data_IF_992671205069
#
_entry.id   IF_992671205069
#
_cell.length_a   1.000
_cell.length_b   1.000
_cell.length_c   1.000
_cell.angle_alpha   90.00
_cell.angle_beta   90.00
_cell.angle_gamma   90.00
#
_symmetry.space_group_name_H-M   'P 1'
#
loop_
_entity.id
_entity.type
_entity.pdbx_description
1 polymer ?
#
# COMPACT_ATOMS: atom_id res chain seq x y z
N UNK A 1 -9.90 -5.53 45.06
CA UNK A 1 -10.08 -4.33 44.76
C UNK A 1 -8.97 -3.54 43.66
N UNK A 2 -9.14 -3.53 42.76
CA UNK A 2 -8.60 -2.59 41.51
C UNK A 2 -6.76 -2.35 41.55
N UNK A 3 -6.63 -2.80 41.12
CA UNK A 3 -5.51 -2.38 40.44
C UNK A 3 -5.64 -1.84 39.12
N UNK A 4 -5.56 -0.25 39.15
CA UNK A 4 -5.86 0.04 37.61
C UNK A 4 -4.36 -0.53 37.01
N UNK A 5 -4.94 -0.86 36.14
CA UNK A 5 -3.29 -1.15 35.15
C UNK A 5 -3.81 0.06 34.04
N UNK A 6 -2.66 0.99 34.89
CA UNK A 6 -2.28 2.02 33.84
C UNK A 6 -2.03 1.20 32.43
N UNK A 7 -2.31 2.12 30.94
CA UNK A 7 -2.11 1.67 29.66
C UNK A 7 -0.83 2.29 29.82
N UNK A 8 0.17 2.89 30.40
CA UNK A 8 1.32 3.77 30.63
C UNK A 8 2.17 3.15 29.38
N UNK A 9 1.81 2.87 28.53
CA UNK A 9 3.17 2.34 27.57
C UNK A 9 4.53 3.40 27.85
N UNK A 10 5.90 2.43 27.50
CA UNK A 10 7.04 2.93 28.07
C UNK A 10 7.11 4.06 26.80
N UNK A 11 8.17 4.93 27.18
CA UNK A 11 8.56 6.07 26.71
C UNK A 11 9.35 5.90 25.34
N UNK A 12 8.50 6.46 24.34
CA UNK A 12 8.46 5.94 23.06
C UNK A 12 7.74 7.26 22.55
N UNK A 13 8.31 7.76 21.19
CA UNK A 13 7.38 8.78 20.22
C UNK A 13 5.65 8.04 19.84
N UNK A 14 4.84 8.57 20.42
CA UNK A 14 3.41 7.96 19.75
C UNK A 14 3.48 8.33 18.40
N UNK A 15 2.14 7.52 17.58
CA UNK A 15 2.27 7.90 16.40
C UNK A 15 1.78 9.41 15.83
N UNK A 16 1.50 10.19 17.05
CA UNK A 16 0.50 11.15 17.18
C UNK A 16 2.13 12.45 16.78
N UNK A 17 2.75 12.09 18.02
CA UNK A 17 4.43 12.83 17.49
C UNK A 17 5.09 12.54 16.25
N UNK A 18 5.30 10.94 15.73
CA UNK A 18 5.77 11.08 14.37
C UNK A 18 4.69 11.86 13.27
N UNK A 19 3.81 11.86 13.37
CA UNK A 19 3.22 12.88 12.48
C UNK A 19 3.25 13.99 12.42
N UNK A 20 2.98 14.95 13.21
CA UNK A 20 3.75 16.08 13.94
C UNK A 20 5.16 16.42 12.88
N UNK A 21 6.29 15.30 13.05
CA UNK A 21 7.32 15.59 13.21
C UNK A 21 7.40 15.14 11.46
N UNK A 22 6.75 14.57 10.76
CA UNK A 22 6.71 14.36 9.72
C UNK A 22 6.00 15.83 8.24
N UNK A 23 5.21 15.98 8.81
CA UNK A 23 4.15 17.49 8.54
C UNK A 23 5.40 18.55 8.60
N UNK A 24 6.12 18.56 9.84
CA UNK A 24 7.25 19.54 9.83
C UNK A 24 8.48 19.17 9.20
N UNK A 25 8.39 18.16 9.09
CA UNK A 25 9.97 17.76 7.76
C UNK A 25 9.27 18.17 6.49
N UNK A 26 8.71 17.70 6.00
CA UNK A 26 7.83 18.01 4.20
C UNK A 26 7.42 19.67 4.55
N UNK A 27 6.89 19.77 4.92
CA UNK A 27 6.60 21.47 5.28
C UNK A 27 7.83 22.61 5.39
N UNK A 28 8.72 22.39 5.93
CA UNK A 28 10.20 23.05 6.69
C UNK A 28 10.84 23.19 6.24
N UNK A 29 11.26 21.38 5.65
CA UNK A 29 12.66 21.12 5.11
C UNK A 29 12.44 20.69 3.52
N UNK A 30 11.33 19.84 3.71
CA UNK A 30 10.98 19.47 2.30
C UNK A 30 11.96 17.95 2.47
N UNK A 31 12.14 17.45 1.31
CA UNK A 31 13.03 16.14 1.19
C UNK A 31 14.26 16.61 -0.07
N UNK A 32 14.94 16.61 0.51
CA UNK A 32 16.31 17.42 -1.05
C UNK A 32 16.63 16.63 -2.35
N UNK A 33 16.63 15.08 -1.95
CA UNK A 33 16.84 14.22 -2.83
C UNK A 33 16.81 12.94 -2.49
N UNK A 34 16.90 11.85 -3.58
CA UNK A 34 16.37 10.34 -3.40
C UNK A 34 16.58 9.43 -2.29
N UNK A 35 17.99 9.68 -2.23
CA UNK A 35 18.29 8.92 -1.28
C UNK A 35 17.93 9.08 0.19
N UNK A 36 18.24 10.52 0.66
CA UNK A 36 16.92 10.77 1.54
C UNK A 36 16.14 10.15 1.95
N UNK A 37 14.35 10.57 0.58
CA UNK A 37 13.66 9.56 0.64
C UNK A 37 13.64 7.95 0.68
N UNK A 38 14.58 7.36 0.07
CA UNK A 38 14.67 5.59 0.53
C UNK A 38 14.88 5.89 1.40
N UNK A 39 15.74 6.60 2.29
CA UNK A 39 16.73 6.04 3.92
C UNK A 39 15.19 6.39 4.34
N UNK A 40 14.55 7.13 4.53
CA UNK A 40 13.29 7.57 5.56
C UNK A 40 12.17 6.44 5.73
N UNK A 41 11.83 5.71 3.90
CA UNK A 41 11.24 4.93 3.75
C UNK A 41 11.91 3.46 4.45
N UNK A 42 12.90 3.11 4.33
CA UNK A 42 13.65 1.95 4.74
C UNK A 42 13.61 1.96 6.26
N UNK A 43 14.12 2.64 6.75
CA UNK A 43 14.37 3.17 8.41
C UNK A 43 13.31 3.28 9.09
N UNK A 44 12.33 4.00 8.70
CA UNK A 44 11.29 4.56 9.27
C UNK A 44 9.66 4.54 9.04
N UNK A 45 9.21 4.37 7.99
CA UNK A 45 8.09 4.46 7.52
C UNK A 45 7.59 2.76 6.94
N UNK A 46 8.89 2.21 6.73
CA UNK A 46 8.06 0.73 6.31
C UNK A 46 8.16 -0.32 7.62
N UNK A 47 8.93 -0.48 8.77
CA UNK A 47 8.81 -1.05 9.39
C UNK A 47 7.35 -0.40 10.21
N UNK A 48 6.87 0.95 10.42
CA UNK A 48 5.19 1.46 10.83
C UNK A 48 4.26 0.83 9.77
N UNK A 49 4.61 0.67 8.95
CA UNK A 49 3.78 0.21 7.91
C UNK A 49 3.57 -1.61 8.33
N UNK A 50 4.59 -2.17 8.62
CA UNK A 50 4.32 -3.59 8.81
C UNK A 50 4.29 -3.43 10.24
N UNK A 51 4.13 -2.68 11.26
CA UNK A 51 3.41 -3.40 12.59
C UNK A 51 2.19 -2.72 12.24
N UNK A 52 1.47 -2.11 11.17
CA UNK A 52 0.09 -1.81 11.38
C UNK A 52 -0.52 -2.96 10.90
N UNK A 53 0.16 -3.62 10.02
CA UNK A 53 -0.29 -4.58 9.19
C UNK A 53 -0.57 -6.26 10.05
N UNK A 54 0.45 -5.71 10.89
CA UNK A 54 0.61 -6.80 12.34
C UNK A 54 -0.19 -6.88 13.29
N UNK A 55 -0.32 -5.92 13.80
CA UNK A 55 -1.87 -4.98 14.76
C UNK A 55 -2.80 -5.37 13.73
N UNK A 56 -3.30 -5.29 12.76
CA UNK A 56 -4.61 -6.06 11.82
C UNK A 56 -5.06 -7.60 12.44
N UNK A 57 -4.26 -8.00 12.12
CA UNK A 57 -3.87 -9.49 11.98
C UNK A 57 -4.38 -9.83 13.63
N UNK A 58 -3.57 -9.50 14.50
CA UNK A 58 -3.99 -9.61 15.83
C UNK A 58 -5.05 -9.76 16.44
N UNK A 59 -6.18 -9.11 15.93
CA UNK A 59 -7.67 -8.83 16.19
C UNK A 59 -7.56 -7.91 17.64
N UNK A 60 -6.26 -6.84 17.51
CA UNK A 60 -6.11 -5.06 18.06
C UNK A 60 -6.37 -4.32 17.56
N UNK A 61 -7.17 -4.59 16.09
CA UNK A 61 -7.08 -3.77 14.86
C UNK A 61 -8.12 -2.47 15.25
N UNK A 62 -8.85 -2.93 16.73
CA UNK A 62 -9.31 -1.58 17.40
C UNK A 62 -8.59 -0.85 18.50
N UNK A 63 -7.50 -1.44 18.82
CA UNK A 63 -7.11 -0.23 19.76
C UNK A 63 -6.76 0.84 19.26
N UNK A 64 -6.53 2.06 19.98
CA UNK A 64 -6.13 3.10 20.18
C UNK A 64 -5.05 3.40 19.46
N UNK A 65 -3.89 2.57 20.03
CA UNK A 65 -2.30 2.49 19.09
C UNK A 65 -2.76 2.39 17.31
N UNK A 66 -3.67 1.31 17.19
CA UNK A 66 -3.39 0.96 15.80
C UNK A 66 -4.51 1.74 15.26
N UNK A 67 -5.01 2.52 15.66
CA UNK A 67 -6.23 3.83 14.67
C UNK A 67 -5.19 4.92 14.69
N UNK A 68 -4.60 5.40 15.95
CA UNK A 68 -3.18 6.26 15.74
C UNK A 68 -2.37 6.25 14.66
N UNK A 69 -2.06 5.04 14.62
CA UNK A 69 -0.71 4.10 13.67
C UNK A 69 -1.41 4.70 12.47
N UNK A 70 -2.92 3.98 11.80
CA UNK A 70 -3.42 4.23 11.03
C UNK A 70 -3.64 5.51 9.73
N UNK A 71 -4.23 6.84 11.42
CA UNK A 71 -4.25 7.83 10.99
C UNK A 71 -2.80 9.03 10.64
N UNK A 72 -1.34 8.26 11.29
CA UNK A 72 -0.33 8.69 11.14
C UNK A 72 0.16 8.58 9.72
N UNK A 73 0.12 7.32 9.20
CA UNK A 73 0.37 6.55 7.94
C UNK A 73 -0.24 6.91 6.80
N UNK A 74 -1.70 7.26 7.65
CA UNK A 74 -2.80 7.54 5.91
C UNK A 74 -2.78 9.25 5.63
N UNK A 75 -2.61 10.10 6.82
CA UNK A 75 -2.27 11.34 6.84
C UNK A 75 -1.01 12.06 6.41
N UNK A 76 -0.32 11.36 6.67
CA UNK A 76 0.99 11.76 6.75
C UNK A 76 2.07 10.88 5.60
N UNK A 77 2.36 10.12 5.97
CA UNK A 77 3.31 9.13 5.09
C UNK A 77 3.13 8.47 4.25
N UNK A 78 1.93 8.33 3.74
CA UNK A 78 1.39 7.82 2.61
C UNK A 78 1.44 9.47 1.52
N UNK A 79 0.51 10.36 1.92
CA UNK A 79 0.40 11.59 0.87
C UNK A 79 2.14 11.84 0.75
N UNK A 80 2.95 11.75 1.60
CA UNK A 80 4.33 12.24 1.51
C UNK A 80 5.29 11.63 0.23
N UNK A 81 4.81 10.03 0.29
CA UNK A 81 5.55 9.30 -0.30
C UNK A 81 4.44 9.25 -2.01
N UNK A 82 3.09 9.69 -1.63
CA UNK A 82 2.28 9.78 -3.32
C UNK A 82 2.99 11.25 -3.72
N UNK A 83 3.10 12.02 -3.25
CA UNK A 83 3.87 13.27 -3.69
C UNK A 83 5.16 13.60 -4.11
N UNK A 84 5.59 12.59 -3.88
CA UNK A 84 7.47 12.16 -3.97
C UNK A 84 7.40 10.83 -5.00
N UNK A 85 6.38 10.78 -5.70
CA UNK A 85 6.85 9.04 -6.39
C UNK A 85 7.28 9.42 -7.58
N UNK A 86 7.71 9.91 -8.27
CA UNK A 86 8.76 10.62 -8.97
C UNK A 86 10.45 10.09 -8.69
N UNK A 87 10.45 9.99 -7.57
CA UNK A 87 11.67 9.17 -7.24
C UNK A 87 11.45 7.88 -6.99
N UNK A 88 10.82 7.34 -7.66
CA UNK A 88 10.99 5.84 -7.74
C UNK A 88 10.70 5.52 -9.37
N UNK A 89 11.05 6.53 -10.21
CA UNK A 89 11.62 6.65 -11.19
C UNK A 89 13.38 6.11 -11.39
N UNK A 90 13.74 5.25 -12.53
CA UNK A 90 15.14 4.71 -12.41
C UNK A 90 15.84 3.70 -11.50
N UNK A 91 15.16 3.86 -10.50
CA UNK A 91 15.60 3.04 -9.11
C UNK A 91 15.53 1.29 -9.73
N UNK A 92 16.40 1.01 -10.16
CA UNK A 92 16.44 -0.79 -10.68
C UNK A 92 17.10 -1.24 -9.53
N UNK A 93 18.20 -0.84 -9.49
CA UNK A 93 19.49 -1.10 -8.61
C UNK A 93 18.95 -1.50 -7.01
N UNK A 94 17.30 -1.14 -6.79
CA UNK A 94 16.92 -0.85 -5.32
C UNK A 94 15.31 -2.18 -5.49
N UNK A 95 15.11 -2.66 -6.87
CA UNK A 95 14.60 -3.98 -7.01
C UNK A 95 14.07 -4.43 -5.76
N UNK A 96 14.70 -5.02 -4.69
CA UNK A 96 14.22 -5.79 -3.55
C UNK A 96 13.52 -4.68 -2.55
N UNK A 97 14.00 -3.50 -2.29
CA UNK A 97 13.33 -2.77 -1.60
C UNK A 97 11.76 -2.16 -2.26
N UNK A 98 11.95 -1.58 -3.34
CA UNK A 98 10.95 -1.39 -4.17
C UNK A 98 9.28 -2.44 -4.07
N UNK A 99 10.04 -3.72 -4.77
CA UNK A 99 8.85 -4.78 -4.22
C UNK A 99 8.48 -5.30 -2.47
N UNK A 100 9.50 -4.77 -1.86
CA UNK A 100 9.02 -4.98 -0.03
C UNK A 100 7.88 -3.88 0.00
N UNK A 101 8.20 -2.46 -0.43
CA UNK A 101 7.09 -1.20 -0.64
C UNK A 101 6.14 -1.97 -0.98
N UNK A 102 5.56 -2.18 -2.31
CA UNK A 102 4.84 -2.97 -3.17
C UNK A 102 3.81 -3.51 -2.32
N UNK A 103 4.74 -4.71 -1.79
CA UNK A 103 3.86 -5.86 -1.10
C UNK A 103 3.48 -5.42 0.16
N UNK A 104 4.22 -4.38 0.78
CA UNK A 104 4.05 -3.96 2.41
C UNK A 104 2.59 -2.94 2.62
N UNK A 105 2.41 -2.18 1.31
CA UNK A 105 1.45 -1.23 1.31
C UNK A 105 0.11 -1.49 1.14
N UNK A 106 0.13 -2.94 0.00
CA UNK A 106 -0.61 -3.69 -0.75
C UNK A 106 -1.39 -4.59 0.38
N UNK A 107 -0.77 -4.99 1.27
CA UNK A 107 -1.33 -5.55 2.28
C UNK A 107 -1.70 -4.16 3.49
N UNK A 108 -1.21 -3.77 3.66
CA UNK A 108 -1.81 -2.20 4.10
C UNK A 108 -3.71 -1.93 3.81
N UNK A 109 -3.54 -1.83 2.45
CA UNK A 109 -4.81 -1.92 1.57
C UNK A 109 -5.79 -2.60 1.94
N UNK A 110 -5.55 -4.09 2.71
CA UNK A 110 -6.84 -4.97 3.16
C UNK A 110 -6.71 -4.31 4.53
N UNK A 111 -6.25 -3.90 5.78
CA UNK A 111 -6.16 -3.81 6.70
C UNK A 111 -7.83 -3.25 7.05
N UNK A 112 -8.47 -4.06 7.62
CA UNK A 112 -9.97 -3.60 8.20
C UNK A 112 -10.48 -2.88 9.01
N UNK A 113 -9.49 -1.98 9.45
CA UNK A 113 -9.33 -0.90 10.25
C UNK A 113 -9.46 0.10 9.73
N UNK A 114 -9.07 0.52 8.36
CA UNK A 114 -8.86 1.40 7.85
C UNK A 114 -10.81 1.75 6.91
N UNK A 115 -10.53 3.23 7.29
CA UNK A 115 -11.41 4.14 6.98
C UNK A 115 -11.76 4.28 5.22
N UNK A 116 -13.03 4.76 4.33
CA UNK A 116 -12.83 4.72 3.19
C UNK A 116 -12.11 6.09 2.48
N UNK A 117 -11.97 6.91 2.99
CA UNK A 117 -10.86 7.83 3.42
C UNK A 117 -9.26 7.83 3.32
N UNK A 118 -8.69 6.58 4.11
CA UNK A 118 -7.71 6.41 4.40
C UNK A 118 -7.40 5.06 3.38
N UNK A 119 -8.36 4.28 2.83
CA UNK A 119 -8.27 3.45 1.86
C UNK A 119 -8.04 3.97 0.49
N UNK A 120 -8.75 5.32 0.27
CA UNK A 120 -8.46 5.94 -0.89
C UNK A 120 -7.40 6.49 -1.16
N UNK A 121 -6.80 6.98 -0.71
CA UNK A 121 -5.09 7.72 -0.17
C UNK A 121 -3.92 6.65 -0.23
N UNK A 122 -4.13 5.45 0.53
CA UNK A 122 -3.24 4.36 0.13
C UNK A 122 -3.70 3.46 -1.41
N UNK A 123 -4.76 3.78 -2.27
CA UNK A 123 -4.99 3.51 -3.31
C UNK A 123 -3.89 4.46 -4.17
N UNK A 124 -4.21 5.58 -4.29
CA UNK A 124 -3.46 6.45 -5.05
C UNK A 124 -2.28 7.08 -5.11
N UNK A 125 -1.64 6.21 -3.71
CA UNK A 125 -0.05 5.95 -3.51
C UNK A 125 0.11 4.60 -4.46
N UNK A 126 -0.73 3.80 -4.55
CA UNK A 126 -0.17 2.50 -5.11
C UNK A 126 -0.26 2.68 -6.45
N UNK A 127 -1.35 3.65 -7.30
CA UNK A 127 -1.01 3.73 -8.13
C UNK A 127 -0.17 4.58 -9.14
N UNK A 128 0.37 5.45 -8.44
CA UNK A 128 1.42 6.38 -8.32
C UNK A 128 2.68 5.76 -8.46
N UNK A 129 3.09 4.96 -7.95
CA UNK A 129 3.67 4.18 -7.35
C UNK A 129 4.00 3.14 -8.55
N UNK A 130 2.49 2.25 -9.17
CA UNK A 130 3.02 1.22 -10.27
C UNK A 130 2.86 1.95 -11.35
N UNK A 131 2.48 3.39 -11.56
CA UNK A 131 3.35 3.72 -12.99
C UNK A 131 4.70 4.04 -12.97
N UNK A 132 5.35 4.49 -11.92
CA UNK A 132 6.56 4.51 -12.19
C UNK A 132 7.62 3.35 -11.96
N UNK A 133 6.82 1.88 -11.98
CA UNK A 133 7.61 0.84 -11.57
C UNK A 133 7.94 0.14 -13.33
N UNK A 134 8.72 -0.86 -13.47
CA UNK A 134 8.81 -1.52 -14.46
C UNK A 134 8.00 -2.96 -14.34
N UNK A 135 6.96 -3.18 -15.81
CA UNK A 135 6.47 -4.40 -15.79
C UNK A 135 6.15 -5.70 -15.08
N UNK A 136 7.91 -5.80 -14.85
CA UNK A 136 8.70 -7.30 -14.67
C UNK A 136 8.66 -7.19 -12.94
N UNK A 137 8.60 -6.15 -12.37
CA UNK A 137 8.48 -5.79 -11.04
C UNK A 137 7.53 -6.01 -10.34
N UNK A 138 5.85 -5.83 -11.11
CA UNK A 138 5.14 -6.28 -10.47
C UNK A 138 4.32 -7.36 -10.80
N UNK A 139 4.60 -8.19 -11.63
CA UNK A 139 4.37 -9.95 -11.90
C UNK A 139 4.17 -10.83 -10.51
N UNK A 140 4.94 -10.16 -9.52
CA UNK A 140 4.73 -11.19 -7.95
C UNK A 140 3.60 -10.64 -7.41
N UNK A 141 2.80 -9.37 -7.37
CA UNK A 141 1.61 -8.69 -7.18
C UNK A 141 0.57 -9.10 -7.97
N UNK A 142 0.65 -9.13 -9.13
CA UNK A 142 -0.52 -9.48 -10.34
C UNK A 142 -0.69 -11.26 -9.49
N UNK A 143 0.32 -11.71 -9.51
CA UNK A 143 -0.15 -13.44 -8.60
C UNK A 143 -0.74 -13.16 -7.82
N UNK A 144 -0.56 -12.21 -6.60
CA UNK A 144 -1.26 -12.16 -5.54
C UNK A 144 -2.45 -11.54 -5.74
N UNK A 145 -2.69 -11.03 -6.47
CA UNK A 145 -4.10 -10.32 -6.77
C UNK A 145 -5.22 -11.44 -7.37
N UNK A 146 -4.45 -12.23 -8.89
CA UNK A 146 -5.43 -13.41 -9.34
C UNK A 146 -5.67 -14.50 -7.87
N UNK A 147 -5.03 -14.34 -7.07
CA UNK A 147 -5.25 -15.08 -6.04
C UNK A 147 -6.53 -14.74 -4.80
N UNK A 148 -6.20 -13.56 -4.70
CA UNK A 148 -7.16 -12.61 -3.77
C UNK A 148 -8.37 -11.62 -4.14
N UNK A 149 -8.84 -11.63 -5.64
CA UNK A 149 -10.05 -11.58 -6.74
C UNK A 149 -11.21 -12.55 -6.45
N UNK A 150 -10.98 -13.96 -5.80
CA UNK A 150 -12.16 -14.79 -5.89
C UNK A 150 -13.10 -13.93 -4.17
N UNK A 151 -12.11 -13.72 -2.74
CA UNK A 151 -12.48 -13.68 -1.85
C UNK A 151 -12.49 -12.35 -1.58
N UNK A 152 -12.57 -11.11 -2.65
CA UNK A 152 -12.78 -9.40 -2.01
C UNK A 152 -14.57 -9.65 -2.38
N UNK A 153 -15.28 -9.85 -1.06
CA UNK A 153 -16.59 -9.29 -1.52
C UNK A 153 -17.09 -8.27 -0.83
N UNK A 154 -16.35 -6.81 -0.35
CA UNK A 154 -16.90 -5.65 0.07
C UNK A 154 -15.84 -4.39 0.20
N UNK A 155 -14.64 -4.99 -0.49
CA UNK A 155 -13.41 -4.13 -0.66
C UNK A 155 -12.64 -3.64 -2.55
N UNK A 156 -13.60 -4.33 -3.26
CA UNK A 156 -13.36 -4.90 -4.21
C UNK A 156 -13.48 -3.87 -5.59
N UNK A 157 -13.79 -2.31 -5.01
CA UNK A 157 -13.23 -1.25 -5.99
C UNK A 157 -12.08 -0.90 -6.17
N UNK A 158 -11.38 -1.12 -4.80
CA UNK A 158 -9.92 -0.64 -4.97
C UNK A 158 -8.99 -1.21 -5.57
N UNK A 159 -8.88 -2.75 -5.27
CA UNK A 159 -8.00 -3.45 -6.37
C UNK A 159 -8.56 -3.49 -7.75
N UNK A 160 -9.59 -3.74 -7.98
CA UNK A 160 -10.29 -3.34 -9.43
C UNK A 160 -9.79 -1.80 -9.99
N UNK A 161 -9.95 -0.87 -9.19
CA UNK A 161 -9.40 0.43 -9.75
C UNK A 161 -8.03 0.06 -10.24
N UNK A 162 -7.26 -0.05 -9.29
CA UNK A 162 -5.95 0.37 -8.90
C UNK A 162 -5.44 -0.98 -10.57
N UNK A 163 -6.02 -2.11 -10.92
CA UNK A 163 -6.03 -2.96 -11.71
C UNK A 163 -5.92 -2.19 -13.03
N UNK A 164 -7.36 -1.61 -13.35
CA UNK A 164 -7.87 -0.94 -14.65
C UNK A 164 -6.64 0.48 -14.76
N UNK A 165 -6.33 1.51 -14.16
CA UNK A 165 -5.42 2.07 -13.93
C UNK A 165 -3.82 1.98 -14.51
N UNK A 166 -3.11 0.85 -14.25
CA UNK A 166 -2.24 -0.35 -14.27
C UNK A 166 -2.05 -0.27 -15.23
N UNK A 167 -3.54 -1.22 -16.24
CA UNK A 167 -3.68 -1.67 -17.22
C UNK A 167 -3.48 -0.59 -18.56
N UNK A 168 -4.13 0.59 -18.15
CA UNK A 168 -4.24 1.67 -18.81
C UNK A 168 -2.51 2.14 -19.13
N UNK A 169 -1.91 2.06 -18.33
CA UNK A 169 -0.62 2.91 -18.02
C UNK A 169 0.52 1.83 -18.63
N UNK A 170 0.21 0.29 -18.52
CA UNK A 170 1.21 -0.80 -19.22
C UNK A 170 0.50 -1.12 -20.62
N UNK A 171 -0.79 -1.00 -20.86
CA UNK A 171 -1.31 -1.50 -22.23
C UNK A 171 -0.56 -1.25 -23.30
N UNK A 172 0.52 -0.59 -23.41
CA UNK A 172 1.61 -0.78 -24.78
C UNK A 172 2.78 -1.51 -24.72
N UNK A 173 2.96 -1.66 -23.06
CA UNK A 173 3.91 -2.76 -22.68
C UNK A 173 3.48 -4.23 -23.16
N UNK A 174 2.03 -4.27 -22.70
CA UNK A 174 1.23 -5.39 -22.48
C UNK A 174 0.79 -6.47 -23.67
N UNK A 175 0.81 -5.45 -24.69
CA UNK A 175 0.65 -5.68 -26.13
C UNK A 175 1.92 -5.52 -26.86
N UNK A 176 3.37 -5.37 -27.01
CA UNK A 176 4.33 -5.35 -27.61
C UNK A 176 5.64 -6.50 -26.86
N UNK A 177 5.67 -6.38 -25.60
CA UNK A 177 6.96 -6.81 -25.27
C UNK A 177 6.79 -7.95 -23.61
N UNK A 178 5.33 -7.86 -23.33
CA UNK A 178 4.68 -9.08 -22.50
C UNK A 178 5.19 -9.93 -21.91
N UNK A 179 5.55 -10.51 -21.19
CA UNK A 179 5.73 -12.31 -21.25
C UNK A 179 4.89 -13.60 -21.90
N UNK A 180 5.17 -14.31 -21.88
CA UNK A 180 3.40 -15.41 -21.77
C UNK A 180 3.15 -15.34 -20.53
N UNK A 181 4.11 -15.58 -19.30
CA UNK A 181 3.13 -15.51 -18.16
C UNK A 181 2.76 -14.56 -17.37
N UNK A 182 3.17 -13.28 -17.87
CA UNK A 182 2.59 -12.04 -17.36
C UNK A 182 1.04 -12.24 -18.30
N UNK A 183 1.29 -12.68 -19.83
CA UNK A 183 -0.17 -11.95 -20.38
C UNK A 183 -0.98 -13.71 -19.66
N UNK A 184 -0.63 -14.78 -19.47
CA UNK A 184 -1.77 -15.69 -18.47
C UNK A 184 -1.99 -15.39 -17.17
N UNK A 185 -1.20 -15.18 -16.41
CA UNK A 185 -1.55 -14.18 -15.24
C UNK A 185 -2.71 -13.13 -15.62
N UNK A 186 -2.64 -12.22 -16.42
CA UNK A 186 -3.96 -11.09 -17.04
C UNK A 186 -4.96 -12.06 -17.12
N UNK A 187 -5.10 -12.78 -17.72
CA UNK A 187 -6.28 -13.57 -18.48
C UNK A 187 -7.00 -14.32 -17.48
N UNK A 188 -6.02 -14.97 -16.41
CA UNK A 188 -6.63 -15.29 -15.01
C UNK A 188 -6.98 -14.73 -14.44
N UNK A 189 -6.44 -13.52 -14.28
CA UNK A 189 -7.05 -12.06 -13.33
C UNK A 189 -8.59 -11.85 -14.16
N UNK A 190 -8.48 -11.17 -15.16
CA UNK A 190 -10.31 -11.27 -15.92
C UNK A 190 -10.66 -12.14 -15.51
N UNK A 191 -10.91 -13.29 -16.03
CA UNK A 191 -11.98 -14.56 -15.76
C UNK A 191 -12.22 -14.63 -14.80
N UNK A 192 -11.06 -14.31 -13.45
CA UNK A 192 -11.67 -14.12 -12.27
C UNK A 192 -12.51 -12.90 -11.39
N UNK A 193 -12.00 -11.90 -12.33
CA UNK A 193 -12.95 -10.92 -11.77
C UNK A 193 -14.22 -11.26 -12.71
N UNK A 194 -14.76 -11.09 -13.86
CA UNK A 194 -15.60 -11.52 -14.31
C UNK A 194 -16.72 -12.38 -13.63
N UNK A 195 -16.18 -13.66 -13.22
CA UNK A 195 -17.09 -14.45 -12.43
C UNK A 195 -17.43 -14.71 -11.48
N UNK A 196 -16.32 -13.62 -10.90
CA UNK A 196 -16.85 -12.74 -9.40
C UNK A 196 -17.73 -11.87 -9.25
N UNK A 197 -17.64 -11.01 -10.22
CA UNK A 197 -18.92 -9.98 -10.56
C UNK A 197 -20.36 -10.90 -11.29
N UNK A 198 -19.85 -12.19 -12.14
CA UNK A 198 -21.37 -12.72 -12.76
C UNK A 198 -21.77 -13.16 -11.34
N UNK A 199 -21.19 -14.00 -10.80
CA UNK A 199 -21.68 -14.47 -9.13
C UNK A 199 -22.25 -13.63 -8.02
N UNK A 200 -22.45 -12.10 -8.59
CA UNK A 200 -23.25 -11.48 -7.67
C UNK A 200 -24.40 -10.83 -8.37
N UNK A 201 -24.26 -11.33 -9.87
CA UNK A 201 -25.63 -10.58 -10.50
C UNK A 201 -25.93 -11.73 -10.63
N UNK A 202 -26.22 -12.97 -10.16
CA UNK A 202 -27.07 -13.96 -10.24
C UNK A 202 -27.69 -14.24 -8.81
N UNK A 203 -27.70 -13.32 -7.80
CA UNK A 203 -28.89 -12.89 -6.55
C UNK A 203 -29.40 -12.02 -6.70
#
# INVERSE_FOLDING_TARGET
>A
LSIQAENSMPPGLQPAHKMSIVLFLERVYGIPDQETFFRLIEEAFLPDIRCATILDMAAVSESDLALALNRYLCNSVIPLMTSHAHYFEDCDHRSSLLESILHTIYRLSKCRSLTKNQLDSVCEFLLAFASTLKPSMMTPLLRKLVHDVPALTDQTIVPLRMLTQWYEHCSRYYTISATEEEKRLTMMLFQKIFDALASRVCI
#
